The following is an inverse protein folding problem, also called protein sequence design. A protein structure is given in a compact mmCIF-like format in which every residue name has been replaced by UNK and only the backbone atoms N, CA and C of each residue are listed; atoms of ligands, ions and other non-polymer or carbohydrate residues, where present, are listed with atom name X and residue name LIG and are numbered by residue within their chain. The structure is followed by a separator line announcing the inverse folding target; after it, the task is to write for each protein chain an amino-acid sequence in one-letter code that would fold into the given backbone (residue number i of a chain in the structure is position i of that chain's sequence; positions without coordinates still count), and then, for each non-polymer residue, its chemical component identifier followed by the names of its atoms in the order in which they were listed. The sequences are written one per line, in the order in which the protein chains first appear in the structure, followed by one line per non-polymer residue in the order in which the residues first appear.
data_IF_140859317966
#
_entry.id   IF_140859317966
#
_cell.length_a   1.000
_cell.length_b   1.000
_cell.length_c   1.000
_cell.angle_alpha   90.00
_cell.angle_beta   90.00
_cell.angle_gamma   90.00
#
_symmetry.space_group_name_H-M   'P 1'
#
loop_
_entity.id
_entity.type
_entity.pdbx_description
1 polymer ?
#
# COMPACT_ATOMS: atom_id res chain seq x y z
N UNK A 1 40.54 -14.05 -23.54
CA UNK A 1 39.24 -14.41 -22.99
C UNK A 1 38.77 -14.18 -22.09
N UNK A 2 37.53 -13.55 -22.11
CA UNK A 2 36.53 -12.92 -21.55
C UNK A 2 36.40 -14.27 -20.28
N UNK A 3 35.94 -13.80 -18.80
CA UNK A 3 35.50 -15.25 -18.04
C UNK A 3 34.01 -15.25 -18.16
N UNK A 4 33.77 -16.71 -18.18
CA UNK A 4 32.68 -17.55 -17.94
C UNK A 4 31.78 -16.67 -17.29
N UNK A 5 30.59 -16.19 -17.72
CA UNK A 5 29.68 -16.28 -16.61
C UNK A 5 29.38 -17.09 -16.00
N UNK A 6 29.46 -17.25 -14.23
CA UNK A 6 29.20 -18.44 -13.82
C UNK A 6 27.41 -17.92 -13.34
N UNK A 7 26.63 -18.96 -13.64
CA UNK A 7 25.21 -18.90 -13.59
C UNK A 7 24.65 -18.74 -11.96
N UNK A 8 24.25 -17.69 -11.65
CA UNK A 8 23.70 -16.96 -10.56
C UNK A 8 22.66 -18.76 -10.18
N UNK A 9 22.98 -19.48 -9.10
CA UNK A 9 22.55 -20.41 -8.90
C UNK A 9 21.57 -19.90 -7.96
N UNK A 10 20.08 -20.05 -8.29
CA UNK A 10 19.21 -20.42 -7.18
C UNK A 10 18.66 -19.21 -6.69
N UNK A 11 17.99 -17.82 -7.22
CA UNK A 11 17.27 -17.00 -6.68
C UNK A 11 16.18 -17.23 -7.01
N UNK A 12 15.40 -18.00 -5.79
CA UNK A 12 13.70 -18.46 -5.86
C UNK A 12 12.83 -17.07 -5.79
N UNK A 13 12.31 -17.17 -7.10
CA UNK A 13 11.97 -15.59 -7.38
C UNK A 13 10.13 -16.12 -6.96
N UNK A 14 10.75 -16.49 -5.37
CA UNK A 14 9.62 -17.08 -4.68
C UNK A 14 8.78 -15.02 -4.73
N UNK A 15 7.70 -14.86 -5.36
CA UNK A 15 6.97 -14.19 -5.49
C UNK A 15 6.57 -13.33 -4.22
N UNK A 16 7.25 -12.16 -4.11
CA UNK A 16 6.86 -10.79 -3.13
C UNK A 16 5.91 -10.36 -2.90
N UNK A 17 4.64 -10.78 -3.65
CA UNK A 17 3.37 -10.60 -3.62
C UNK A 17 2.78 -10.52 -2.31
N UNK A 18 2.09 -9.55 -1.65
CA UNK A 18 1.27 -9.27 -0.86
C UNK A 18 -0.25 -8.80 -0.95
N UNK A 19 -1.36 -9.40 -0.44
CA UNK A 19 -2.76 -9.03 -0.50
C UNK A 19 -2.47 -7.97 0.43
N UNK A 20 -3.33 -6.48 0.49
CA UNK A 20 -4.15 -5.47 1.02
C UNK A 20 -5.53 -5.23 1.22
N UNK A 21 -5.99 -5.45 2.39
CA UNK A 21 -7.24 -5.62 2.41
C UNK A 21 -7.95 -4.22 2.96
N UNK A 22 -8.63 -3.45 2.83
CA UNK A 22 -9.21 -2.46 3.00
C UNK A 22 -10.80 -3.10 3.57
N UNK A 23 -11.05 -2.53 5.25
CA UNK A 23 -11.96 -3.01 5.68
C UNK A 23 -12.07 -1.71 6.30
N UNK A 24 -13.93 -1.99 6.60
CA UNK A 24 -14.14 -0.56 7.42
C UNK A 24 -14.56 -1.14 8.34
N UNK A 25 -14.63 -0.74 9.77
CA UNK A 25 -14.53 -1.31 10.69
C UNK A 25 -15.63 0.01 11.59
N UNK A 26 -16.64 0.95 11.40
CA UNK A 26 -17.29 1.81 11.87
C UNK A 26 -16.41 2.71 12.37
N UNK A 27 -15.39 3.05 12.65
CA UNK A 27 -14.74 4.12 13.33
C UNK A 27 -13.46 4.83 12.29
N UNK A 28 -14.15 4.20 10.89
CA UNK A 28 -12.79 4.33 10.16
C UNK A 28 -12.70 3.48 9.23
N UNK A 29 -11.63 3.30 8.48
CA UNK A 29 -11.06 2.61 7.34
C UNK A 29 -9.75 1.91 7.99
N UNK A 30 -9.32 0.47 7.38
CA UNK A 30 -8.18 -0.08 8.05
C UNK A 30 -7.57 -1.00 6.88
N UNK A 31 -6.22 -0.63 6.75
CA UNK A 31 -5.80 -1.75 6.07
C UNK A 31 -4.68 -2.31 6.41
N UNK A 32 -5.43 -3.84 6.20
CA UNK A 32 -4.20 -4.81 6.79
C UNK A 32 -3.62 -5.15 5.59
N UNK A 33 -2.42 -5.60 5.62
CA UNK A 33 -1.47 -6.41 4.37
C UNK A 33 -0.94 -7.79 5.12
N UNK A 34 -1.30 -9.09 4.39
CA UNK A 34 -1.08 -10.17 4.95
C UNK A 34 0.46 -10.32 4.69
N UNK A 35 0.97 -11.42 5.28
CA UNK A 35 2.17 -12.21 4.90
C UNK A 35 1.93 -13.05 3.10
N UNK A 36 2.83 -13.23 2.38
CA UNK A 36 2.67 -13.85 0.98
C UNK A 36 1.81 -14.91 1.24
N UNK A 37 1.92 -15.84 2.19
CA UNK A 37 1.27 -16.96 2.25
C UNK A 37 -0.53 -16.73 2.82
N UNK A 38 -0.59 -14.89 2.39
CA UNK A 38 -1.96 -14.83 2.53
C UNK A 38 -2.68 -15.67 4.27
N UNK A 39 -1.85 -16.33 4.83
CA UNK A 39 -2.46 -17.05 6.43
C UNK A 39 -2.95 -15.25 7.33
N UNK A 40 -1.83 -14.63 7.77
CA UNK A 40 -1.61 -13.52 8.56
C UNK A 40 -1.45 -12.32 8.76
N UNK A 41 -2.21 -11.70 8.84
CA UNK A 41 -1.95 -10.17 9.26
C UNK A 41 -0.32 -9.70 9.67
N UNK A 42 0.34 -9.03 8.77
CA UNK A 42 1.62 -8.49 9.22
C UNK A 42 2.13 -7.03 9.52
N UNK A 43 0.86 -6.15 8.80
CA UNK A 43 0.56 -4.80 9.17
C UNK A 43 -0.63 -4.27 9.09
N UNK A 44 -1.31 -3.88 10.45
CA UNK A 44 -2.05 -3.13 10.36
C UNK A 44 -1.92 -1.78 10.40
N UNK A 45 -2.88 -0.59 9.87
CA UNK A 45 -2.88 0.37 9.76
C UNK A 45 -4.00 1.23 9.63
N UNK A 46 -5.12 2.11 10.74
CA UNK A 46 -6.16 2.40 10.93
C UNK A 46 -5.55 4.42 10.03
N UNK A 47 -6.45 4.60 8.82
CA UNK A 47 -6.16 5.67 8.16
C UNK A 47 -6.30 7.23 9.28
N UNK A 48 -5.99 7.75 9.25
CA UNK A 48 -5.73 8.57 11.01
C UNK A 48 -6.54 10.15 10.01
N UNK A 49 -7.41 10.01 8.93
CA UNK A 49 -8.73 11.14 8.84
C UNK A 49 -10.03 10.43 8.17
N UNK A 50 -11.21 10.98 8.85
CA UNK A 50 -12.36 10.45 9.05
C UNK A 50 -12.84 10.55 7.27
N UNK A 51 -13.59 9.52 7.05
CA UNK A 51 -14.09 9.34 5.74
C UNK A 51 -13.62 8.71 4.43
N UNK A 52 -14.23 8.12 3.51
CA UNK A 52 -13.57 7.35 2.31
C UNK A 52 -11.88 7.23 2.06
N UNK A 53 -11.14 6.42 2.01
CA UNK A 53 -9.85 6.72 1.07
C UNK A 53 -9.69 5.81 -0.08
N UNK A 54 -9.30 5.80 -1.34
CA UNK A 54 -8.91 5.45 -1.85
C UNK A 54 -7.15 4.93 -2.43
N UNK A 55 -7.23 3.88 -2.41
CA UNK A 55 -5.49 3.14 -2.15
C UNK A 55 -5.28 2.56 -3.25
N UNK A 56 -4.27 2.96 -4.03
CA UNK A 56 -3.54 2.41 -5.12
C UNK A 56 -2.12 1.72 -4.62
N UNK A 57 -1.71 0.84 -5.44
CA UNK A 57 -0.30 0.35 -5.43
C UNK A 57 0.43 0.72 -6.40
N UNK A 58 1.79 1.25 -5.54
CA UNK A 58 2.92 1.92 -7.01
C UNK A 58 4.13 1.47 -6.54
N UNK A 59 4.94 1.00 -6.86
CA UNK A 59 6.62 0.32 -6.68
C UNK A 59 6.47 -0.18 -5.31
N UNK A 60 6.00 -1.24 -5.26
CA UNK A 60 5.91 -1.77 -4.34
C UNK A 60 5.18 -0.96 -2.50
N UNK A 61 4.63 0.03 -2.70
CA UNK A 61 4.20 0.65 -1.77
C UNK A 61 2.56 1.24 -2.26
N UNK A 62 2.28 1.49 -0.88
CA UNK A 62 0.89 1.62 -0.76
C UNK A 62 0.40 3.10 -0.76
N UNK A 63 -0.19 3.67 -1.93
CA UNK A 63 -0.52 5.42 -2.13
C UNK A 63 -1.84 5.56 -1.51
N UNK A 64 -2.49 6.46 -0.62
CA UNK A 64 -3.56 6.64 0.11
C UNK A 64 -4.27 8.13 -0.32
N UNK A 65 -5.66 7.90 -0.85
CA UNK A 65 -6.08 9.57 -1.29
C UNK A 65 -7.07 9.81 -0.46
N UNK A 66 -7.53 10.26 0.26
CA UNK A 66 -8.64 11.47 0.96
C UNK A 66 -9.70 11.41 -0.31
N UNK A 67 -10.92 10.47 0.11
CA UNK A 67 -12.19 11.55 -0.65
C UNK A 67 -12.70 12.58 -0.13
N UNK A 68 -12.93 13.48 -0.70
CA UNK A 68 -13.48 14.83 -0.29
C UNK A 68 -12.08 15.91 0.74
N UNK A 69 -10.68 15.28 0.18
CA UNK A 69 -9.36 15.62 1.15
C UNK A 69 -8.45 15.57 0.04
N UNK A 70 -7.62 16.76 0.09
CA UNK A 70 -6.08 17.20 -0.96
C UNK A 70 -5.08 15.92 -0.08
N UNK A 71 -5.27 15.53 1.29
CA UNK A 71 -4.53 14.61 1.67
C UNK A 71 -3.69 13.23 0.78
N UNK A 72 -2.74 13.25 0.59
CA UNK A 72 -1.93 11.92 -0.10
C UNK A 72 -0.87 11.16 1.30
N UNK A 73 -1.04 10.24 1.55
CA UNK A 73 0.19 9.83 2.19
C UNK A 73 0.78 8.16 1.55
N UNK A 74 1.73 8.14 1.49
CA UNK A 74 2.32 7.12 1.05
C UNK A 74 2.75 5.67 2.36
N UNK A 75 2.50 4.75 2.36
CA UNK A 75 2.92 3.59 3.42
C UNK A 75 4.05 2.66 2.31
N UNK A 76 4.97 2.79 3.52
CA UNK A 76 5.85 2.11 3.34
C UNK A 76 6.05 0.21 3.18
N UNK A 77 5.54 -0.32 2.80
CA UNK A 77 5.54 -2.10 2.79
C UNK A 77 6.70 -3.02 3.74
N UNK A 78 7.86 -2.18 3.35
CA UNK A 78 9.24 -3.00 4.45
C UNK A 78 9.00 -2.32 6.14
N UNK A 79 8.32 -1.72 6.00
CA UNK A 79 8.44 -0.77 7.70
C UNK A 79 6.94 -0.64 8.32
N UNK A 80 6.05 -0.74 7.32
CA UNK A 80 4.52 -0.37 7.87
C UNK A 80 4.22 0.99 7.90
N UNK A 81 5.65 2.06 8.32
CA UNK A 81 5.11 3.39 8.43
C UNK A 81 5.10 4.17 7.23
N UNK A 82 4.44 5.35 7.58
CA UNK A 82 3.06 6.09 6.41
C UNK A 82 3.91 7.73 6.86
N UNK A 83 3.84 8.07 5.43
CA UNK A 83 4.58 9.34 5.57
C UNK A 83 3.94 10.15 4.29
N UNK A 84 3.02 11.32 4.54
CA UNK A 84 2.32 12.57 4.31
C UNK A 84 3.20 13.20 2.70
N UNK A 85 2.61 13.00 1.92
CA UNK A 85 3.00 13.58 0.34
C UNK A 85 2.54 15.04 0.24
N UNK A 86 3.17 15.57 -0.76
CA UNK A 86 2.43 17.38 -1.12
C UNK A 86 0.84 16.69 -1.25
N UNK A 87 -0.23 17.52 -1.17
CA UNK A 87 -1.51 17.66 -0.82
C UNK A 87 -1.66 17.54 -2.91
N UNK A 88 -2.88 16.88 -3.16
CA UNK A 88 -3.35 16.71 -4.42
C UNK A 88 -3.55 18.73 -4.40
N UNK A 89 -3.78 18.67 -5.97
CA UNK A 89 -4.15 20.33 -6.26
C UNK A 89 -6.03 20.21 -5.89
N UNK A 90 -6.69 19.62 -6.12
CA UNK A 90 -8.07 19.36 -6.38
C UNK A 90 -8.43 18.30 -5.05
N UNK A 91 -9.19 18.57 -4.22
CA UNK A 91 -10.08 17.04 -3.55
C UNK A 91 -10.13 16.25 -4.63
N UNK A 92 -10.77 15.13 -4.20
CA UNK A 92 -11.19 14.47 -4.99
C UNK A 92 -12.96 14.08 -4.34
N UNK A 93 -13.62 14.17 -5.88
CA UNK A 93 -15.29 13.60 -5.36
C UNK A 93 -15.46 12.58 -6.06
N UNK A 94 -16.52 11.98 -5.29
CA UNK A 94 -17.02 10.62 -6.38
C UNK A 94 -17.39 11.32 -7.24
N UNK A 95 -17.92 11.27 -8.49
CA UNK A 95 -19.07 11.11 -9.49
C UNK A 95 -20.47 11.05 -8.91
N UNK A 96 -21.07 12.23 -8.79
CA UNK A 96 -22.43 12.55 -8.65
C UNK A 96 -23.39 11.61 -9.50
N UNK A 97 -24.37 10.51 -8.86
CA UNK A 97 -25.05 9.85 -10.00
C UNK A 97 -26.28 10.55 -9.98
#
# INVERSE_FOLDING_TARGET
MPPSSTEAKGESTESQERLALLRDIGDGERICILNPECTEVEIEHQWPVDGEVSVVAFQNKLVFFGIHSRRVDLMDLSTGQVSSLPDMKTARSLPVC
#
